data_IF_491804014874
#
_entry.id   IF_491804014874
#
_cell.length_a   1.000
_cell.length_b   1.000
_cell.length_c   1.000
_cell.angle_alpha   90.00
_cell.angle_beta   90.00
_cell.angle_gamma   90.00
#
_symmetry.space_group_name_H-M   'P 1'
#
loop_
_entity.id
_entity.type
_entity.pdbx_description
1 polymer ?
#
# COMPACT_ATOMS: atom_id res chain seq x y z
N UNK A 1 2.37 -19.22 -9.56
CA UNK A 1 2.32 -18.58 -8.29
C UNK A 1 2.51 -18.39 -8.11
N UNK A 2 2.79 -17.19 -7.25
CA UNK A 2 3.67 -16.20 -7.11
C UNK A 2 4.32 -16.64 -5.35
N UNK A 3 4.88 -17.17 -4.82
CA UNK A 3 5.31 -17.54 -3.37
C UNK A 3 5.77 -16.46 -2.50
N UNK A 4 5.24 -16.09 -1.67
CA UNK A 4 5.20 -15.28 -0.53
C UNK A 4 7.08 -15.10 -0.20
N UNK A 5 7.72 -16.67 -0.10
CA UNK A 5 8.89 -16.51 0.07
C UNK A 5 10.16 -15.80 -0.59
N UNK A 6 9.88 -16.15 -1.45
CA UNK A 6 10.48 -15.57 -2.99
C UNK A 6 10.29 -14.04 -3.26
N UNK A 7 9.04 -13.42 -2.88
CA UNK A 7 8.63 -11.67 -2.54
C UNK A 7 9.61 -11.00 -1.44
N UNK A 8 9.46 -12.09 -0.27
CA UNK A 8 10.26 -11.69 0.95
C UNK A 8 11.96 -11.39 0.56
N UNK A 9 12.21 -12.56 0.05
CA UNK A 9 13.60 -12.83 -0.46
C UNK A 9 13.99 -11.91 -1.52
N UNK A 10 13.37 -11.44 -2.28
CA UNK A 10 13.62 -10.64 -2.90
C UNK A 10 13.82 -8.90 -2.70
N UNK A 11 12.93 -8.69 -1.89
CA UNK A 11 12.77 -6.97 -1.33
C UNK A 11 13.53 -7.18 -0.05
N UNK A 12 14.40 -8.31 0.51
CA UNK A 12 15.26 -8.17 1.53
C UNK A 12 16.80 -7.77 0.90
N UNK A 13 17.08 -8.34 -0.37
CA UNK A 13 18.60 -8.28 -1.21
C UNK A 13 18.20 -6.64 -1.47
N UNK A 14 17.06 -6.26 -2.04
CA UNK A 14 17.29 -4.73 -2.41
C UNK A 14 17.18 -3.37 -1.52
N UNK A 15 16.85 -4.30 -0.32
CA UNK A 15 16.64 -3.11 0.63
C UNK A 15 17.49 -2.66 1.21
N UNK A 16 18.90 -2.28 0.88
CA UNK A 16 20.74 -1.82 1.16
C UNK A 16 20.41 -0.72 0.51
N UNK A 17 20.02 -1.31 -0.54
CA UNK A 17 20.16 0.24 -2.00
C UNK A 17 18.76 0.92 -2.05
N UNK A 18 17.59 0.32 -1.29
CA UNK A 18 15.90 0.41 -2.12
C UNK A 18 16.78 2.76 -1.78
N UNK A 19 16.62 3.11 -0.57
CA UNK A 19 16.03 4.53 -0.77
C UNK A 19 17.38 5.43 -1.31
N UNK A 20 18.49 5.08 -1.90
CA UNK A 20 19.52 5.51 -2.51
C UNK A 20 18.68 6.01 -4.30
N UNK A 21 17.83 4.67 -4.47
CA UNK A 21 17.37 4.48 -6.22
C UNK A 21 15.86 5.22 -6.04
N UNK A 22 15.59 5.35 -4.92
CA UNK A 22 13.98 5.91 -4.59
C UNK A 22 13.78 7.34 -5.00
N UNK A 23 13.05 7.64 -6.48
CA UNK A 23 12.16 8.45 -7.27
C UNK A 23 11.03 9.12 -6.41
N UNK A 24 10.81 9.44 -5.63
CA UNK A 24 9.33 10.54 -5.01
C UNK A 24 8.90 11.33 -5.99
N UNK A 25 7.55 11.32 -6.56
CA UNK A 25 6.94 12.51 -7.40
C UNK A 25 6.06 12.87 -6.57
N UNK A 26 6.36 14.30 -5.75
CA UNK A 26 5.19 14.60 -4.60
C UNK A 26 4.16 15.42 -5.66
N UNK A 27 3.76 15.73 -6.38
CA UNK A 27 2.54 16.02 -6.55
C UNK A 27 1.71 14.50 -6.95
N UNK A 28 1.92 13.60 -7.16
CA UNK A 28 1.65 12.27 -7.13
C UNK A 28 0.99 11.91 -6.29
N UNK A 29 1.83 11.51 -5.11
CA UNK A 29 1.90 11.74 -4.23
C UNK A 29 0.52 12.08 -2.99
N UNK A 30 1.10 13.20 -3.28
CA UNK A 30 -0.33 14.38 -2.46
C UNK A 30 -1.82 14.04 -3.56
N UNK A 31 -1.50 13.92 -4.23
CA UNK A 31 -3.04 13.58 -5.40
C UNK A 31 -3.32 12.18 -4.97
N UNK A 32 -2.54 11.12 -4.69
CA UNK A 32 -3.13 10.14 -4.20
C UNK A 32 -3.55 10.16 -2.37
N UNK A 33 -2.42 10.75 -1.57
CA UNK A 33 -3.33 11.03 -0.33
C UNK A 33 -4.37 11.50 -0.22
N UNK A 34 -4.86 12.59 -1.04
CA UNK A 34 -5.87 13.36 -1.08
C UNK A 34 -7.31 12.58 -1.52
N UNK A 35 -6.91 11.76 -2.20
CA UNK A 35 -7.83 10.65 -2.59
C UNK A 35 -8.42 10.01 -1.50
N UNK A 36 -7.20 9.11 -1.23
CA UNK A 36 -7.59 8.14 -0.11
C UNK A 36 -8.17 8.91 1.58
N UNK A 37 -7.48 10.04 1.64
CA UNK A 37 -8.80 10.65 2.36
C UNK A 37 -7.45 10.89 3.76
N UNK A 38 -6.39 11.38 3.82
CA UNK A 38 -5.33 10.91 4.43
C UNK A 38 -5.36 12.28 5.23
N UNK A 39 -5.82 12.73 6.07
CA UNK A 39 -6.08 13.89 6.44
C UNK A 39 -5.94 13.60 8.27
N UNK A 40 -5.45 14.98 9.12
CA UNK A 40 -5.45 15.38 10.52
C UNK A 40 -6.20 14.49 11.64
N UNK A 41 -5.77 13.65 11.99
CA UNK A 41 -6.94 12.87 13.28
C UNK A 41 -7.18 11.44 12.72
N UNK A 42 -6.59 10.85 11.25
CA UNK A 42 -6.85 9.94 10.53
C UNK A 42 -6.02 8.46 11.14
N UNK A 43 -6.63 7.42 11.41
CA UNK A 43 -5.80 5.93 11.57
C UNK A 43 -5.37 5.39 10.36
N UNK A 44 -4.42 4.93 9.86
CA UNK A 44 -3.78 4.62 8.56
C UNK A 44 -3.38 3.14 8.99
N UNK A 45 -3.77 2.52 8.00
CA UNK A 45 -2.73 0.98 7.84
C UNK A 45 -2.22 0.89 6.47
N UNK A 46 -0.38 1.03 5.98
CA UNK A 46 -0.01 1.02 5.54
C UNK A 46 0.52 -0.13 5.22
N UNK A 47 0.09 -0.93 3.82
CA UNK A 47 0.01 -1.85 3.18
C UNK A 47 1.32 -2.26 2.88
N UNK A 48 2.47 -3.18 3.11
CA UNK A 48 3.99 -3.44 2.44
C UNK A 48 4.15 -1.97 1.61
N UNK A 49 4.96 -1.76 3.22
CA UNK A 49 5.15 -0.05 3.25
C UNK A 49 6.53 0.40 2.81
N UNK A 50 7.32 -0.97 2.71
CA UNK A 50 8.88 -0.98 2.13
C UNK A 50 9.59 0.00 2.94
N UNK A 51 10.31 0.44 2.83
CA UNK A 51 11.63 1.13 3.77
C UNK A 51 10.55 2.37 4.27
N UNK A 52 9.31 2.99 4.21
CA UNK A 52 8.34 3.98 4.79
C UNK A 52 8.37 5.29 3.72
N UNK A 53 8.14 5.01 2.65
CA UNK A 53 8.20 6.16 1.76
C UNK A 53 6.90 7.30 1.63
N UNK A 54 5.59 6.64 2.47
CA UNK A 54 4.66 7.60 2.39
C UNK A 54 5.12 8.41 3.68
N UNK A 55 6.11 8.00 5.14
CA UNK A 55 5.90 8.73 6.54
C UNK A 55 5.94 9.80 6.60
N UNK A 56 6.82 10.69 5.82
CA UNK A 56 7.28 12.01 5.87
C UNK A 56 5.73 12.50 5.40
N UNK A 57 4.85 11.96 4.20
CA UNK A 57 3.39 12.31 4.19
C UNK A 57 2.80 12.52 5.29
N UNK A 58 2.28 11.12 5.80
CA UNK A 58 1.32 11.15 6.89
C UNK A 58 2.00 11.68 8.25
N UNK A 59 2.94 12.24 8.61
CA UNK A 59 3.57 12.95 9.60
C UNK A 59 2.97 14.50 9.52
N UNK A 60 3.22 14.85 7.92
CA UNK A 60 3.25 16.11 7.53
C UNK A 60 1.39 16.59 7.57
N UNK A 61 0.50 15.44 7.52
CA UNK A 61 -0.78 15.12 7.33
C UNK A 61 -1.27 15.22 8.74
N UNK A 62 -0.48 15.19 9.95
CA UNK A 62 -0.83 15.14 11.46
C UNK A 62 -2.14 13.87 11.07
N UNK A 63 -1.45 12.32 10.82
CA UNK A 63 -2.22 11.14 10.96
C UNK A 63 -2.59 11.02 12.48
N UNK A 64 -3.17 10.75 13.09
CA UNK A 64 -3.69 10.05 14.75
C UNK A 64 -2.30 8.88 14.87
N UNK A 65 -2.50 7.93 14.07
CA UNK A 65 -1.73 6.99 14.26
C UNK A 65 -1.37 6.07 12.71
N UNK A 66 -0.25 5.54 12.32
CA UNK A 66 0.16 4.79 11.34
C UNK A 66 0.73 3.58 11.59
N UNK A 67 -0.68 2.30 11.18
CA UNK A 67 0.34 0.66 11.66
C UNK A 67 0.94 1.03 10.10
N UNK A 68 2.17 0.33 9.78
CA UNK A 68 2.59 0.32 8.75
C UNK A 68 3.17 -1.20 8.78
N UNK A 69 3.09 -2.10 7.71
CA UNK A 69 3.48 -3.02 7.64
C UNK A 69 4.28 -3.81 6.62
N UNK A 70 5.10 -4.68 6.51
CA UNK A 70 6.15 -5.13 5.33
C UNK A 70 6.65 -6.08 5.74
N UNK A 71 6.67 -7.47 4.69
CA UNK A 71 6.64 -8.76 4.24
C UNK A 71 8.33 -9.26 4.83
N UNK A 72 9.41 -8.02 4.17
CA UNK A 72 10.33 -8.06 4.12
C UNK A 72 10.85 -7.50 5.34
N UNK A 73 11.78 -8.80 6.64
CA UNK A 73 12.51 -7.82 7.94
C UNK A 73 13.36 -6.84 7.22
N UNK A 74 14.25 -6.81 6.28
CA UNK A 74 14.95 -5.61 5.72
C UNK A 74 14.47 -4.43 5.55
N UNK A 75 13.08 -4.59 5.16
CA UNK A 75 12.46 -3.51 4.50
C UNK A 75 12.16 -2.77 6.11
N UNK A 76 11.43 -3.97 6.98
CA UNK A 76 10.35 -3.10 7.93
C UNK A 76 11.44 -2.51 8.96
N UNK A 77 12.63 -3.28 8.98
CA UNK A 77 13.81 -2.26 10.05
C UNK A 77 14.40 -1.50 9.21
N UNK A 78 14.21 -1.03 8.50
CA UNK A 78 14.64 0.41 8.10
C UNK A 78 13.55 1.39 8.23
N UNK A 79 12.19 0.80 7.91
CA UNK A 79 10.68 2.03 8.06
C UNK A 79 10.74 1.93 9.50
N UNK A 80 11.35 1.18 10.58
CA UNK A 80 11.24 1.25 11.79
C UNK A 80 12.49 2.28 12.28
N UNK A 81 13.83 2.58 11.70
CA UNK A 81 14.73 3.69 11.73
C UNK A 81 14.14 4.64 11.46
N UNK A 82 12.98 4.90 10.28
CA UNK A 82 12.46 6.28 10.00
C UNK A 82 11.16 6.95 10.94
N UNK A 83 10.62 5.37 11.26
CA UNK A 83 9.48 5.58 12.46
C UNK A 83 9.86 6.38 13.91
N UNK A 84 10.97 6.28 14.20
CA UNK A 84 11.17 6.65 15.34
C UNK A 84 11.00 8.48 15.73
N UNK A 85 9.98 8.33 16.74
CA UNK A 85 9.66 9.42 17.21
C UNK A 85 8.57 10.19 16.84
N UNK A 86 7.97 8.98 15.95
CA UNK A 86 6.81 9.73 14.91
C UNK A 86 5.43 8.70 15.42
N UNK A 87 4.09 9.19 14.51
CA UNK A 87 3.04 8.18 15.09
C UNK A 87 2.97 6.96 14.51
N UNK A 88 4.07 6.57 13.85
CA UNK A 88 4.32 5.16 12.90
C UNK A 88 4.61 4.25 13.98
N UNK A 89 3.66 3.06 14.12
CA UNK A 89 4.59 2.03 14.32
C UNK A 89 4.87 0.98 13.17
N UNK A 90 5.91 0.09 12.96
CA UNK A 90 6.00 -0.92 11.99
C UNK A 90 6.25 -2.05 12.66
N UNK A 91 5.49 -2.80 11.52
CA UNK A 91 5.33 -4.31 12.10
C UNK A 91 6.18 -5.61 10.59
N UNK A 92 6.77 -6.07 11.42
CA UNK A 92 7.59 -6.99 9.79
C UNK A 92 6.58 -8.14 10.34
N UNK A 93 5.69 -8.72 9.50
CA UNK A 93 4.82 -9.69 9.06
C UNK A 93 3.46 -9.70 7.72
N UNK A 94 3.22 -10.62 7.79
CA UNK A 94 2.17 -10.65 6.52
C UNK A 94 0.58 -9.95 6.59
N UNK A 95 0.20 -9.15 6.54
CA UNK A 95 -1.24 -8.14 6.39
C UNK A 95 -1.94 -9.17 6.13
N UNK A 96 -1.98 -10.26 5.64
CA UNK A 96 -2.94 -11.16 5.75
C UNK A 96 -3.03 -12.40 6.37
N UNK A 97 -2.61 -12.70 7.54
CA UNK A 97 -2.94 -13.23 8.38
C UNK A 97 -2.04 -12.45 10.11
N UNK A 98 -1.04 -11.33 10.15
CA UNK A 98 -1.06 -10.48 10.89
C UNK A 98 -1.96 -10.44 12.90
N UNK A 99 -2.04 -10.57 13.35
CA UNK A 99 -2.62 -10.59 14.85
C UNK A 99 -2.86 -8.92 15.50
N UNK A 100 -1.89 -8.37 15.13
CA UNK A 100 -1.79 -6.96 15.68
C UNK A 100 -2.00 -5.95 14.46
N UNK A 101 -2.13 -6.40 13.01
CA UNK A 101 -2.82 -5.48 12.14
C UNK A 101 -4.47 -5.80 12.38
N UNK A 102 -4.94 -6.73 12.82
CA UNK A 102 -6.29 -6.88 13.38
C UNK A 102 -6.80 -6.38 14.51
N UNK A 103 -5.64 -6.17 15.93
CA UNK A 103 -5.90 -5.93 17.12
C UNK A 103 -6.10 -4.03 17.01
N UNK A 104 -5.55 -3.62 15.77
CA UNK A 104 -5.42 -2.18 15.61
C UNK A 104 -6.37 -1.39 14.73
N UNK A 105 -7.34 -2.57 14.39
CA UNK A 105 -8.24 -2.01 13.40
C UNK A 105 -9.53 -1.30 14.62
N UNK A 106 -10.28 -0.66 14.17
CA UNK A 106 -10.72 -0.62 12.67
C UNK A 106 -9.80 0.89 12.07
N UNK A 107 -9.37 0.86 10.90
CA UNK A 107 -8.61 1.95 10.28
C UNK A 107 -9.70 2.87 9.45
N UNK A 108 -9.26 3.95 9.27
CA UNK A 108 -9.89 5.20 8.56
C UNK A 108 -9.75 5.02 7.24
N UNK A 109 -8.37 5.08 6.57
CA UNK A 109 -7.59 4.54 5.80
C UNK A 109 -6.45 3.18 5.61
N UNK A 110 -7.31 2.63 4.39
CA UNK A 110 -5.82 1.50 4.12
C UNK A 110 -5.09 1.59 3.10
N UNK A 111 -3.78 1.70 3.13
CA UNK A 111 -3.42 2.53 1.62
C UNK A 111 -2.33 0.99 1.34
N UNK A 112 -2.41 0.58 -0.03
CA UNK A 112 -1.56 0.06 -0.79
C UNK A 112 -0.88 0.31 -1.95
N UNK A 113 0.44 1.04 -1.35
CA UNK A 113 0.78 2.16 -2.61
C UNK A 113 2.07 1.57 -3.27
N UNK A 114 2.22 1.44 -4.08
CA UNK A 114 3.38 0.76 -5.15
C UNK A 114 3.50 -1.06 -4.98
N UNK A 115 2.70 -1.82 -4.61
CA UNK A 115 2.99 -3.03 -3.70
C UNK A 115 1.80 -4.06 -4.32
N UNK A 116 0.52 -3.20 -4.83
CA UNK A 116 -0.20 -4.52 -5.22
C UNK A 116 -0.34 -5.61 -6.34
N UNK A 117 0.80 -5.78 -7.39
CA UNK A 117 1.12 -6.52 -7.97
C UNK A 117 2.01 -8.05 -7.49
N UNK A 118 2.19 -7.70 -5.79
CA UNK A 118 3.14 -8.66 -5.23
C UNK A 118 2.20 -9.82 -4.56
N UNK A 119 1.25 -9.04 -4.41
CA UNK A 119 0.05 -10.28 -3.92
C UNK A 119 -0.33 -11.35 -4.88
N UNK A 120 -0.06 -12.32 -4.14
CA UNK A 120 -0.56 -13.52 -5.19
C UNK A 120 -2.49 -13.78 -5.70
N UNK A 121 -3.01 -13.70 -4.42
CA UNK A 121 -4.69 -13.18 -4.21
C UNK A 121 -5.26 -11.98 -4.07
N UNK A 122 -5.51 -11.19 -5.12
CA UNK A 122 -5.85 -9.93 -5.24
C UNK A 122 -7.35 -10.10 -4.43
N UNK A 123 -8.39 -10.57 -4.57
CA UNK A 123 -9.12 -10.76 -3.92
C UNK A 123 -9.65 -11.34 -2.96
N UNK A 124 -8.64 -11.69 -2.18
CA UNK A 124 -8.63 -12.30 -1.37
C UNK A 124 -8.11 -11.28 -0.41
N UNK A 125 -7.33 -10.29 -0.52
CA UNK A 125 -6.44 -9.20 -0.22
C UNK A 125 -7.69 -8.22 0.09
N UNK A 126 -8.07 -7.93 -1.24
CA UNK A 126 -8.88 -6.89 -1.06
C UNK A 126 -10.18 -6.83 0.04
N UNK A 127 -10.71 -7.98 0.17
CA UNK A 127 -11.80 -9.05 1.03
C UNK A 127 -11.37 -8.30 2.26
N UNK A 128 -9.97 -8.95 2.66
CA UNK A 128 -9.42 -9.33 4.04
C UNK A 128 -9.39 -7.28 4.52
N UNK A 129 -8.70 -6.21 3.47
CA UNK A 129 -8.67 -5.06 3.70
C UNK A 129 -9.34 -4.13 3.75
N UNK A 130 -10.65 -4.70 3.62
CA UNK A 130 -11.45 -3.88 3.53
C UNK A 130 -12.75 -4.67 4.82
N UNK A 131 -12.18 -5.73 5.01
CA UNK A 131 -12.97 -5.80 6.52
C UNK A 131 -11.98 -5.04 7.54
N UNK A 132 -10.96 -4.43 7.47
CA UNK A 132 -10.32 -4.11 8.69
C UNK A 132 -10.96 -2.45 8.86
N UNK A 133 -11.25 -1.58 7.54
CA UNK A 133 -11.92 -0.55 7.66
C UNK A 133 -12.84 -0.50 8.49
N UNK A 134 -13.21 0.55 9.16
CA UNK A 134 -14.42 1.24 9.58
C UNK A 134 -15.76 1.82 8.79
N UNK A 135 -16.63 1.18 9.26
CA UNK A 135 -17.48 2.40 8.19
C UNK A 135 -17.48 4.04 7.99
N UNK A 136 -17.46 3.71 6.30
CA UNK A 136 -17.13 5.34 5.86
C UNK A 136 -15.24 5.29 5.55
N UNK A 137 -14.35 4.60 6.22
CA UNK A 137 -13.44 4.28 5.78
C UNK A 137 -13.07 4.06 4.29
N UNK A 138 -11.76 4.28 3.65
CA UNK A 138 -11.25 3.95 3.26
C UNK A 138 -10.21 3.09 2.30
N UNK A 139 -10.43 2.36 1.22
CA UNK A 139 -9.27 1.68 0.83
C UNK A 139 -8.65 2.09 -0.55
N UNK A 140 -7.32 2.23 -0.30
CA UNK A 140 -7.06 3.36 -2.03
C UNK A 140 -5.81 2.04 -2.26
N UNK A 141 -5.87 1.56 -3.44
CA UNK A 141 -4.57 1.13 -4.39
C UNK A 141 -4.16 1.72 -5.22
N UNK A 142 -2.90 1.65 -5.12
CA UNK A 142 -2.03 3.37 -6.26
C UNK A 142 -1.13 2.98 -6.44
N UNK A 143 -0.68 3.37 -7.34
CA UNK A 143 0.88 3.27 -8.04
C UNK A 143 1.33 4.68 -8.66
N UNK A 144 2.18 5.50 -8.42
CA UNK A 144 2.94 6.67 -8.58
C UNK A 144 3.60 6.89 -9.65
N UNK A 145 3.40 5.90 -10.84
CA UNK A 145 3.62 5.43 -12.07
C UNK A 145 2.40 4.88 -12.72
N UNK A 146 2.59 5.19 -14.14
CA UNK A 146 1.38 4.69 -15.11
C UNK A 146 1.25 3.57 -15.53
N UNK A 147 0.21 2.44 -15.71
CA UNK A 147 0.61 1.06 -15.39
C UNK A 147 1.42 0.36 -16.80
N UNK A 148 1.50 1.57 -17.83
CA UNK A 148 1.84 1.22 -19.07
C UNK A 148 3.62 1.00 -18.29
N UNK A 149 4.18 1.98 -17.79
CA UNK A 149 5.31 2.24 -17.08
C UNK A 149 5.89 1.25 -16.00
N UNK A 150 4.88 0.65 -14.92
CA UNK A 150 5.05 0.12 -14.39
C UNK A 150 4.79 -2.03 -15.06
N UNK A 151 4.41 -1.65 -16.09
CA UNK A 151 4.36 -2.98 -16.94
C UNK A 151 5.71 -3.29 -17.57
N UNK A 152 6.56 -2.04 -18.18
CA UNK A 152 7.57 -2.07 -18.27
C UNK A 152 8.73 -2.54 -17.47
N UNK A 153 8.54 -1.68 -16.40
CA UNK A 153 9.48 -1.98 -14.78
C UNK A 153 9.44 -3.44 -14.63
N UNK A 154 8.48 -3.99 -14.34
CA UNK A 154 8.14 -5.62 -14.29
C UNK A 154 8.46 -6.90 -15.34
N UNK A 155 8.88 -6.06 -16.54
CA UNK A 155 9.37 -7.00 -17.22
C UNK A 155 11.10 -7.44 -17.12
N UNK A 156 11.50 -6.81 -16.37
CA UNK A 156 12.99 -7.22 -16.09
C UNK A 156 12.80 -8.65 -15.09
N UNK A 157 13.79 -7.82 -13.47
CA UNK A 157 14.05 -8.70 -12.35
C UNK A 157 12.95 -8.62 -11.45
N UNK A 158 11.90 -8.10 -11.74
CA UNK A 158 10.98 -8.43 -10.91
C UNK A 158 9.76 -9.18 -11.27
N UNK A 159 9.75 -10.00 -12.30
CA UNK A 159 9.04 -10.79 -13.25
C UNK A 159 8.80 -11.52 -12.06
N UNK A 160 9.31 -12.50 -11.19
CA UNK A 160 9.19 -13.72 -11.11
C UNK A 160 8.45 -13.16 -9.83
N UNK A 161 8.18 -12.57 -9.08
CA UNK A 161 7.46 -11.76 -7.88
C UNK A 161 6.49 -11.32 -7.35
N UNK A 162 6.35 -10.60 -8.70
CA UNK A 162 5.04 -9.82 -9.50
C UNK A 162 4.48 -10.15 -10.74
N UNK A 163 3.05 -9.85 -10.67
CA UNK A 163 1.49 -10.30 -11.45
C UNK A 163 1.70 -9.03 -12.35
N UNK A 164 1.58 -9.25 -13.59
CA UNK A 164 0.77 -7.62 -14.01
C UNK A 164 0.02 -6.77 -13.56
N UNK A 165 0.15 -5.56 -13.16
CA UNK A 165 -1.14 -4.93 -12.90
C UNK A 165 -2.07 -4.50 -13.15
N UNK A 166 -3.11 -4.96 -12.45
CA UNK A 166 -4.65 -5.33 -12.71
C UNK A 166 -5.08 -4.14 -13.49
N UNK A 167 -6.03 -3.97 -14.74
CA UNK A 167 -6.81 -2.91 -15.14
C UNK A 167 -7.58 -2.29 -14.31
N UNK A 168 -7.70 -1.23 -13.88
CA UNK A 168 -8.26 0.01 -13.34
C UNK A 168 -9.73 -0.75 -12.80
N UNK A 169 -10.42 -1.50 -14.19
CA UNK A 169 -11.94 -1.71 -14.23
C UNK A 169 -11.94 -3.03 -13.41
N UNK A 170 -11.40 -3.57 -13.50
CA UNK A 170 -10.43 -4.99 -12.83
C UNK A 170 -10.86 -4.93 -11.10
N UNK A 171 -10.12 -4.33 -11.04
CA UNK A 171 -9.76 -3.66 -9.33
C UNK A 171 -10.79 -3.33 -8.77
N UNK A 172 -11.59 -1.85 -9.52
CA UNK A 172 -12.82 -1.36 -8.82
C UNK A 172 -14.08 -3.01 -8.88
N UNK A 173 -14.00 -3.73 -9.80
CA UNK A 173 -14.88 -4.95 -10.26
C UNK A 173 -15.04 -5.71 -8.55
N UNK A 174 -13.66 -5.89 -8.37
CA UNK A 174 -13.20 -6.56 -7.14
C UNK A 174 -13.49 -6.13 -5.92
N UNK A 175 -13.30 -4.32 -6.07
CA UNK A 175 -13.67 -3.93 -4.87
C UNK A 175 -15.10 -3.63 -4.15
N UNK A 176 -15.89 -3.94 -5.46
CA UNK A 176 -17.50 -2.98 -5.58
C UNK A 176 -18.24 -3.59 -4.73
N UNK A 177 -18.19 -5.28 -4.24
CA UNK A 177 -18.61 -6.10 -2.83
C UNK A 177 -18.54 -5.56 -1.98
N UNK A 178 -17.70 -4.81 -1.64
CA UNK A 178 -17.52 -4.28 0.04
C UNK A 178 -17.38 -2.74 -0.18
N UNK A 179 -17.13 -2.28 -1.20
CA UNK A 179 -16.88 -0.67 -1.03
C UNK A 179 -17.37 0.49 -2.02
N UNK A 180 -18.04 1.09 -1.73
CA UNK A 180 -18.11 2.28 -3.17
C UNK A 180 -16.83 2.68 -3.56
N UNK A 181 -16.93 2.47 -4.78
CA UNK A 181 -15.71 3.03 -5.73
C UNK A 181 -15.95 4.47 -6.12
N UNK A 182 -15.25 5.12 -5.55
CA UNK A 182 -15.75 6.22 -6.52
C UNK A 182 -14.41 7.07 -6.95
N UNK A 183 -13.28 6.51 -6.76
CA UNK A 183 -11.79 7.41 -7.65
C UNK A 183 -11.47 6.02 -8.40
N UNK A 184 -10.95 6.27 -9.83
CA UNK A 184 -10.45 5.41 -10.79
C UNK A 184 -9.60 5.96 -11.35
N UNK A 185 -8.53 6.06 -11.31
CA UNK A 185 -7.26 7.05 -12.36
C UNK A 185 -6.49 5.63 -13.35
N UNK A 186 -6.17 5.76 -13.63
CA UNK A 186 -4.87 5.41 -14.66
C UNK A 186 -4.63 6.09 -15.84
N UNK A 187 -4.14 6.88 -16.12
CA UNK A 187 -3.12 7.69 -16.62
C UNK A 187 -1.52 7.82 -17.02
N UNK A 188 -1.24 8.84 -17.65
CA UNK A 188 0.74 9.07 -17.89
C UNK A 188 1.83 9.01 -16.59
N UNK A 189 0.78 9.27 -15.61
CA UNK A 189 1.56 10.09 -14.37
C UNK A 189 1.04 8.47 -13.00
N UNK A 190 0.21 8.14 -13.04
CA UNK A 190 -0.43 7.60 -11.85
C UNK A 190 -1.69 6.72 -12.19
N UNK A 191 -1.48 5.47 -11.53
CA UNK A 191 -2.62 4.14 -11.18
C UNK A 191 -3.28 4.86 -10.06
N UNK A 192 -4.79 4.41 -9.23
CA UNK A 192 -5.65 4.79 -8.49
C UNK A 192 -6.93 3.98 -8.58
N UNK A 193 -7.12 3.15 -7.86
CA UNK A 193 -8.35 2.64 -7.62
C UNK A 193 -8.48 2.64 -5.73
N UNK A 194 -9.64 3.63 -5.67
CA UNK A 194 -10.19 3.94 -4.58
C UNK A 194 -11.59 3.66 -4.04
N UNK A 195 -12.12 3.36 -2.87
CA UNK A 195 -13.65 3.41 -2.77
C UNK A 195 -13.64 3.29 -0.82
N UNK A 196 -14.75 3.85 -0.53
CA UNK A 196 -15.58 3.36 0.63
C UNK A 196 -16.10 2.89 1.27
N UNK A 197 -15.83 2.20 2.48
CA UNK A 197 -16.67 1.12 2.90
C UNK A 197 -18.04 1.85 3.38
N UNK A 198 -19.35 1.02 2.99
CA UNK A 198 -20.28 0.94 3.64
C UNK A 198 -20.51 1.48 4.64
N UNK A 199 -21.53 2.37 5.51
CA UNK A 199 -22.43 1.94 6.81
C UNK A 199 -22.82 1.03 7.16
#
# INVERSE_FOLDING_TARGET
MIDKRDVQSFFDRLAPGWDAELVRNEPVIAAILDNAGVQPGVRVLDVACGTGVLFPDYTARQAEHVTAIDLSPEMAARAAEKAAGTCIEVICGDVETDVQVQESAPYDVVMVYNAFPHFPDPAGLIRRLSGLLRPGGRLSIAHGMSRAALDAHHSGSAHAVSMRLLPEEEVRALMAPYLDVDTVISNGEMYQVCGRKRA
#
